data_IF_083923647488
#
_entry.id   IF_083923647488
#
_cell.length_a   1.000
_cell.length_b   1.000
_cell.length_c   1.000
_cell.angle_alpha   90.00
_cell.angle_beta   90.00
_cell.angle_gamma   90.00
#
_symmetry.space_group_name_H-M   'P 1'
#
loop_
_entity.id
_entity.type
_entity.pdbx_description
1 polymer ?
#
# COMPACT_ATOMS: atom_id res chain seq x y z
N UNK A 1 -89.49 -8.75 -14.24
CA UNK A 1 -89.04 -7.41 -15.23
C UNK A 1 -88.03 -6.76 -14.15
N UNK A 2 -86.96 -6.76 -15.09
CA UNK A 2 -86.00 -6.16 -14.94
C UNK A 2 -84.79 -5.48 -15.83
N UNK A 3 -84.76 -3.94 -15.56
CA UNK A 3 -84.18 -3.58 -16.72
C UNK A 3 -82.71 -3.35 -16.56
N UNK A 4 -81.66 -4.04 -17.48
CA UNK A 4 -80.63 -3.73 -17.52
C UNK A 4 -80.22 -1.82 -18.06
N UNK A 5 -79.43 -1.13 -17.34
CA UNK A 5 -79.69 0.24 -17.73
C UNK A 5 -77.62 -0.04 -18.14
N UNK A 6 -77.16 0.10 -19.33
CA UNK A 6 -75.93 -0.16 -19.20
C UNK A 6 -75.51 2.18 -19.77
N UNK A 7 -74.71 2.42 -18.98
CA UNK A 7 -74.10 3.70 -19.32
C UNK A 7 -72.53 4.33 -18.90
N UNK A 8 -71.58 4.27 -20.27
CA UNK A 8 -71.11 5.40 -20.40
C UNK A 8 -69.78 5.04 -19.30
N UNK A 9 -68.70 4.53 -19.80
CA UNK A 9 -67.04 4.43 -19.77
C UNK A 9 -66.80 6.39 -19.83
N UNK A 10 -66.54 7.02 -19.19
CA UNK A 10 -65.68 7.97 -19.40
C UNK A 10 -64.16 8.07 -18.99
N UNK A 11 -63.45 7.69 -20.37
CA UNK A 11 -61.59 7.96 -20.09
C UNK A 11 -61.25 9.38 -20.21
N UNK A 12 -61.32 10.04 -19.25
CA UNK A 12 -60.80 11.63 -18.97
C UNK A 12 -58.95 11.18 -18.71
N UNK A 13 -58.50 11.32 -19.44
CA UNK A 13 -56.99 11.48 -19.50
C UNK A 13 -56.64 12.94 -19.36
N UNK A 14 -55.96 13.63 -18.22
CA UNK A 14 -55.30 14.10 -18.07
C UNK A 14 -55.01 14.36 -16.53
N UNK A 15 -53.24 13.75 -16.68
CA UNK A 15 -52.75 14.14 -15.39
C UNK A 15 -51.87 15.36 -15.56
N UNK A 16 -51.86 15.65 -14.59
CA UNK A 16 -50.94 17.57 -14.29
C UNK A 16 -49.61 17.15 -14.43
N UNK A 17 -49.87 17.88 -15.86
CA UNK A 17 -48.25 18.68 -16.50
C UNK A 17 -47.77 19.26 -14.77
N UNK A 18 -47.17 19.28 -13.79
CA UNK A 18 -46.30 19.69 -13.15
C UNK A 18 -45.24 20.21 -14.01
N UNK A 19 -46.07 22.28 -14.22
CA UNK A 19 -45.29 23.40 -14.51
C UNK A 19 -43.57 23.40 -13.71
N UNK A 20 -42.86 23.03 -14.10
CA UNK A 20 -41.48 23.26 -13.54
C UNK A 20 -41.49 24.47 -13.46
N UNK A 21 -41.67 25.37 -12.52
CA UNK A 21 -41.42 26.75 -12.66
C UNK A 21 -39.89 27.04 -12.27
N UNK A 22 -39.83 27.82 -12.89
CA UNK A 22 -38.21 28.77 -13.32
C UNK A 22 -37.83 29.63 -12.41
N UNK A 23 -37.07 28.77 -11.28
CA UNK A 23 -36.88 29.12 -9.68
C UNK A 23 -36.15 30.49 -10.17
N UNK A 24 -36.64 31.54 -10.33
CA UNK A 24 -36.07 33.13 -11.11
C UNK A 24 -34.41 33.23 -9.58
N UNK A 25 -33.59 32.33 -10.40
CA UNK A 25 -32.04 33.17 -9.50
C UNK A 25 -32.17 34.18 -9.11
N UNK A 26 -32.04 35.21 -8.28
CA UNK A 26 -31.55 36.16 -7.99
C UNK A 26 -30.10 36.90 -8.15
N UNK A 27 -29.86 37.96 -8.74
CA UNK A 27 -28.46 38.28 -9.29
C UNK A 27 -27.52 38.20 -8.26
N UNK A 28 -28.12 38.66 -7.35
CA UNK A 28 -26.87 38.65 -5.79
C UNK A 28 -26.48 37.18 -5.58
N UNK A 29 -27.54 35.74 -5.80
CA UNK A 29 -27.20 34.72 -5.54
C UNK A 29 -25.67 34.04 -6.20
N UNK A 30 -26.32 34.47 -7.70
CA UNK A 30 -25.03 34.33 -9.29
C UNK A 30 -23.64 35.00 -9.03
N UNK A 31 -24.15 36.69 -8.36
CA UNK A 31 -22.73 37.04 -8.27
C UNK A 31 -21.58 36.40 -6.93
N UNK A 32 -22.37 36.09 -5.73
CA UNK A 32 -21.65 35.02 -4.86
C UNK A 32 -21.54 34.02 -5.17
N UNK A 33 -21.76 33.37 -6.19
CA UNK A 33 -21.31 32.14 -6.38
C UNK A 33 -20.28 31.96 -7.72
N UNK A 34 -20.46 32.95 -8.39
CA UNK A 34 -19.25 33.49 -9.31
C UNK A 34 -18.05 33.88 -8.56
N UNK A 35 -17.94 34.79 -7.47
CA UNK A 35 -17.14 35.24 -6.62
C UNK A 35 -16.26 33.66 -5.46
N UNK A 36 -17.25 33.00 -5.26
CA UNK A 36 -16.81 31.75 -4.56
C UNK A 36 -15.86 30.61 -5.35
N UNK A 37 -16.69 30.50 -6.54
CA UNK A 37 -16.14 29.56 -7.58
C UNK A 37 -14.86 30.15 -7.40
N UNK A 38 -14.49 31.79 -8.03
CA UNK A 38 -13.05 32.42 -8.22
C UNK A 38 -11.63 32.48 -6.93
N UNK A 39 -12.33 32.10 -5.59
CA UNK A 39 -11.75 31.72 -4.47
C UNK A 39 -11.35 30.37 -4.32
N UNK A 40 -12.49 29.32 -4.72
CA UNK A 40 -12.12 28.06 -4.89
C UNK A 40 -10.74 27.99 -5.68
N UNK A 41 -10.79 28.15 -7.33
CA UNK A 41 -9.97 28.11 -8.58
C UNK A 41 -9.11 28.35 -7.83
N UNK A 42 -8.71 30.17 -7.42
CA UNK A 42 -7.40 30.37 -6.66
C UNK A 42 -6.57 29.67 -5.79
N UNK A 43 -7.06 28.55 -5.41
CA UNK A 43 -6.82 28.16 -3.67
C UNK A 43 -6.13 26.73 -4.27
N UNK A 44 -6.81 25.96 -5.50
CA UNK A 44 -6.70 24.73 -6.27
C UNK A 44 -5.51 24.08 -6.38
N UNK A 45 -4.17 25.43 -7.25
CA UNK A 45 -2.98 25.37 -7.39
C UNK A 45 -2.06 24.94 -6.46
N UNK A 46 -1.86 26.14 -5.46
CA UNK A 46 -1.84 25.93 -4.36
C UNK A 46 -1.67 24.53 -3.68
N UNK A 47 -2.65 24.04 -3.20
CA UNK A 47 -3.24 22.37 -3.22
C UNK A 47 -2.88 21.28 -3.74
N UNK A 48 -2.54 21.28 -5.11
CA UNK A 48 -1.89 20.49 -6.17
C UNK A 48 -0.11 20.80 -5.62
N UNK A 49 0.22 22.19 -5.61
CA UNK A 49 2.13 21.61 -5.27
C UNK A 49 2.35 21.06 -3.88
N UNK A 50 1.01 21.15 -3.13
CA UNK A 50 1.12 20.48 -1.58
C UNK A 50 0.86 19.20 -2.15
N UNK A 51 0.24 18.32 -2.93
CA UNK A 51 0.27 17.23 -3.16
C UNK A 51 1.06 16.08 -3.57
N UNK A 52 1.81 17.37 -4.75
CA UNK A 52 2.96 17.13 -5.10
C UNK A 52 4.29 16.83 -4.47
N UNK A 53 4.20 17.75 -3.52
CA UNK A 53 5.12 17.55 -2.44
C UNK A 53 5.11 16.59 -0.85
N UNK A 54 4.11 15.93 -1.26
CA UNK A 54 3.50 15.12 0.06
C UNK A 54 3.56 13.96 -0.77
N UNK A 55 3.57 13.71 -2.27
CA UNK A 55 3.38 12.45 -2.86
C UNK A 55 4.99 12.30 -2.67
N UNK A 56 6.20 13.19 -3.25
CA UNK A 56 7.39 13.36 -3.37
C UNK A 56 7.98 12.68 -2.39
N UNK A 57 7.85 12.99 -0.67
CA UNK A 57 8.06 12.83 0.32
C UNK A 57 7.78 11.23 0.62
N UNK A 58 6.24 11.03 0.45
CA UNK A 58 6.47 9.73 1.00
C UNK A 58 6.66 8.47 0.24
N UNK A 59 7.53 9.06 -1.44
CA UNK A 59 7.94 8.01 -1.83
C UNK A 59 9.58 7.82 -1.88
N UNK A 60 10.28 8.64 -0.92
CA UNK A 60 11.54 9.12 -0.16
C UNK A 60 11.27 7.82 1.17
N UNK A 61 10.27 8.15 1.90
CA UNK A 61 9.83 7.27 3.14
C UNK A 61 9.75 6.02 2.87
N UNK A 62 8.56 5.78 2.33
CA UNK A 62 8.52 4.10 1.99
C UNK A 62 9.62 3.64 1.47
N UNK A 63 10.66 4.35 0.23
CA UNK A 63 12.50 3.30 0.63
C UNK A 63 12.85 3.25 2.33
N UNK A 64 12.52 4.31 2.82
CA UNK A 64 13.27 4.29 4.45
C UNK A 64 12.79 3.64 4.95
N UNK A 65 11.68 3.08 5.63
CA UNK A 65 10.85 1.89 5.69
C UNK A 65 11.41 0.47 5.45
N UNK A 66 11.44 0.25 4.28
CA UNK A 66 11.98 -0.79 3.85
C UNK A 66 13.67 -1.21 4.66
N UNK A 67 14.77 0.07 4.49
CA UNK A 67 15.69 -0.30 5.16
C UNK A 67 15.70 -0.50 7.03
N UNK A 68 14.67 -0.22 7.20
CA UNK A 68 14.63 0.30 8.79
C UNK A 68 14.17 -0.98 9.54
N UNK A 69 13.60 -2.41 8.25
CA UNK A 69 13.02 -3.52 8.87
C UNK A 69 14.92 -4.22 9.08
N UNK A 70 15.65 -3.74 8.12
CA UNK A 70 16.86 -4.64 8.80
C UNK A 70 17.68 -4.32 10.24
N UNK A 71 17.48 -3.04 10.59
CA UNK A 71 18.01 -2.54 11.77
C UNK A 71 17.93 -3.28 12.70
N UNK A 72 19.18 -3.24 13.31
CA UNK A 72 19.62 -4.04 14.68
C UNK A 72 20.21 -5.65 14.26
N UNK A 73 20.07 -5.96 13.00
CA UNK A 73 20.61 -6.88 12.28
C UNK A 73 22.50 -6.53 12.14
N UNK A 74 22.63 -5.66 12.15
CA UNK A 74 24.32 -5.37 11.78
C UNK A 74 25.41 -5.46 12.48
N UNK A 75 24.70 -5.42 14.42
CA UNK A 75 25.63 -5.63 15.32
C UNK A 75 26.11 -6.73 15.52
N UNK A 76 25.39 -7.90 14.80
CA UNK A 76 25.43 -9.53 14.64
C UNK A 76 25.90 -10.08 13.65
N UNK A 77 26.10 -9.48 12.44
CA UNK A 77 26.50 -9.53 10.92
C UNK A 77 28.06 -8.83 11.27
N UNK A 78 28.44 -8.03 11.61
CA UNK A 78 29.73 -6.93 11.40
C UNK A 78 30.86 -8.06 11.64
N UNK A 79 30.89 -9.05 12.13
CA UNK A 79 32.77 -10.27 11.62
C UNK A 79 32.54 -11.27 10.99
N UNK A 80 30.95 -10.99 10.06
CA UNK A 80 30.66 -12.39 9.09
C UNK A 80 31.03 -11.75 7.93
N UNK A 81 31.58 -11.80 6.83
CA UNK A 81 31.82 -11.89 5.66
C UNK A 81 30.77 -12.06 4.66
N UNK A 82 30.36 -13.11 4.51
CA UNK A 82 29.42 -13.89 3.52
C UNK A 82 28.44 -14.27 4.92
N UNK A 83 27.02 -13.86 3.93
CA UNK A 83 25.84 -14.85 5.05
C UNK A 83 25.13 -15.05 3.71
N UNK A 84 24.13 -16.33 3.54
CA UNK A 84 23.17 -16.61 2.93
C UNK A 84 21.92 -15.78 3.05
N UNK A 85 21.36 -15.78 2.25
CA UNK A 85 19.81 -14.33 1.67
C UNK A 85 18.96 -15.45 1.35
N UNK A 86 17.73 -15.59 2.19
CA UNK A 86 16.48 -16.73 1.75
C UNK A 86 15.52 -15.82 2.11
N UNK A 87 14.75 -15.75 0.83
CA UNK A 87 13.41 -15.22 0.48
C UNK A 87 12.53 -15.92 0.17
N UNK A 88 11.12 -16.01 0.95
CA UNK A 88 10.06 -17.09 0.19
C UNK A 88 9.72 -16.33 -1.05
N UNK A 89 9.46 -15.31 -1.18
CA UNK A 89 8.81 -13.85 -1.91
C UNK A 89 9.33 -14.37 -3.60
N UNK A 90 8.56 -14.23 -4.16
CA UNK A 90 9.51 -13.97 -5.89
C UNK A 90 10.34 -12.64 -6.32
N UNK A 91 11.47 -12.87 -6.50
CA UNK A 91 12.36 -11.60 -6.98
C UNK A 91 11.82 -11.49 -7.75
N UNK A 92 11.29 -11.78 -8.89
CA UNK A 92 11.07 -10.88 -9.98
C UNK A 92 9.94 -9.69 -9.76
N UNK A 93 9.26 -9.88 -8.43
CA UNK A 93 8.56 -8.62 -7.88
C UNK A 93 9.76 -7.49 -7.99
N UNK A 94 9.65 -6.64 -8.45
CA UNK A 94 9.98 -5.18 -7.80
C UNK A 94 10.23 -4.58 -6.40
N UNK A 95 9.42 -5.15 -6.36
CA UNK A 95 9.01 -4.77 -4.12
C UNK A 95 10.46 -5.73 -3.61
N UNK A 96 10.59 -7.12 -4.21
CA UNK A 96 11.16 -7.97 -3.49
C UNK A 96 12.60 -8.02 -3.76
N UNK A 97 12.99 -7.08 -5.16
CA UNK A 97 14.42 -6.88 -5.14
C UNK A 97 14.80 -5.99 -4.28
N UNK A 98 14.12 -4.88 -4.26
CA UNK A 98 14.27 -3.65 -3.62
C UNK A 98 14.84 -3.88 -1.88
N UNK A 99 13.80 -5.35 -1.48
CA UNK A 99 14.09 -5.66 -0.13
C UNK A 99 15.24 -5.98 -0.28
N UNK A 100 15.98 -7.07 -1.25
CA UNK A 100 17.03 -7.25 -1.19
C UNK A 100 17.85 -6.39 -1.42
N UNK A 101 18.09 -5.28 -2.37
CA UNK A 101 19.19 -4.40 -2.36
C UNK A 101 19.59 -3.71 -1.14
N UNK A 102 18.36 -3.41 -0.76
CA UNK A 102 18.17 -2.56 0.76
C UNK A 102 19.00 -3.10 2.01
N UNK A 103 18.44 -4.71 2.25
CA UNK A 103 19.30 -5.48 3.42
C UNK A 103 20.55 -5.52 2.99
N UNK A 104 21.57 -5.65 1.62
CA UNK A 104 22.88 -5.53 1.29
C UNK A 104 23.51 -4.07 1.55
N UNK A 105 22.52 -3.13 1.48
CA UNK A 105 23.28 -1.74 1.75
C UNK A 105 23.13 -1.61 3.41
N UNK A 106 22.42 -1.87 3.90
CA UNK A 106 22.38 -1.83 5.58
C UNK A 106 23.17 -2.69 6.56
N UNK A 107 23.60 -3.85 5.72
CA UNK A 107 24.37 -4.82 6.33
C UNK A 107 25.43 -4.93 5.72
N UNK A 108 26.02 -4.57 4.95
CA UNK A 108 27.01 -3.88 4.59
C UNK A 108 28.30 -3.56 5.69
N UNK A 109 29.38 -3.84 5.94
CA UNK A 109 30.21 -4.65 4.93
C UNK A 109 30.36 -6.15 4.94
N UNK A 110 29.11 -6.55 5.61
CA UNK A 110 28.58 -8.02 4.81
C UNK A 110 27.84 -8.73 3.88
N UNK A 111 28.54 -9.47 3.04
CA UNK A 111 27.97 -9.78 1.57
C UNK A 111 26.77 -10.82 1.95
N UNK A 112 25.53 -10.60 1.21
CA UNK A 112 24.49 -11.06 1.01
C UNK A 112 24.40 -12.28 -0.15
N UNK A 113 24.47 -13.25 0.31
CA UNK A 113 24.65 -14.28 -0.99
C UNK A 113 23.49 -14.32 -0.88
N UNK A 114 22.74 -14.44 -2.35
CA UNK A 114 21.27 -14.48 -2.56
C UNK A 114 21.09 -15.94 -2.91
N UNK A 115 20.40 -16.71 -1.83
CA UNK A 115 19.95 -18.12 -2.22
C UNK A 115 20.81 -19.11 -2.37
N UNK A 116 22.11 -19.03 -1.84
CA UNK A 116 23.15 -19.41 -1.63
C UNK A 116 23.09 -19.85 0.32
N UNK A 117 22.43 -21.14 0.20
CA UNK A 117 22.22 -21.15 2.23
C UNK A 117 23.64 -22.36 2.33
N UNK A 118 24.88 -22.38 1.59
CA UNK A 118 26.01 -23.27 1.86
C UNK A 118 26.75 -22.77 3.21
N UNK A 119 26.21 -21.32 3.42
CA UNK A 119 27.06 -20.23 4.17
C UNK A 119 26.09 -20.97 5.76
N UNK A 120 27.37 -20.59 6.88
CA UNK A 120 27.14 -21.06 8.36
C UNK A 120 26.16 -20.23 8.44
N UNK A 121 25.84 -18.60 8.17
CA UNK A 121 25.27 -17.89 9.15
C UNK A 121 23.97 -17.67 7.52
N UNK A 122 22.55 -17.76 7.81
CA UNK A 122 21.80 -17.51 6.57
C UNK A 122 20.90 -16.61 7.25
N UNK A 123 20.48 -15.47 6.70
CA UNK A 123 19.25 -14.29 7.14
C UNK A 123 18.10 -15.20 6.49
N UNK A 124 17.18 -15.29 7.02
CA UNK A 124 15.86 -15.76 6.51
C UNK A 124 14.74 -14.83 6.54
N UNK A 125 14.47 -13.81 5.37
CA UNK A 125 13.69 -13.35 5.13
C UNK A 125 12.19 -13.29 4.61
N UNK A 126 11.41 -14.38 5.73
CA UNK A 126 10.53 -14.66 4.83
C UNK A 126 8.61 -13.76 4.93
N UNK A 127 7.38 -14.47 3.95
CA UNK A 127 6.77 -13.37 4.27
C UNK A 127 5.61 -13.65 5.40
N UNK A 128 6.29 -14.92 6.18
CA UNK A 128 5.64 -15.45 7.59
C UNK A 128 6.63 -15.94 8.41
N UNK A 129 7.12 -15.94 9.58
CA UNK A 129 7.78 -16.69 10.56
C UNK A 129 7.56 -18.59 10.58
N UNK A 130 6.30 -18.69 10.55
CA UNK A 130 6.32 -19.74 10.59
C UNK A 130 7.13 -20.43 8.84
N UNK A 131 7.34 -19.28 8.20
CA UNK A 131 7.76 -20.15 7.00
C UNK A 131 9.44 -20.21 7.02
N UNK A 132 9.94 -19.14 7.81
CA UNK A 132 11.53 -19.02 7.96
C UNK A 132 11.65 -20.57 8.87
N UNK A 133 10.61 -20.32 10.13
CA UNK A 133 10.91 -22.07 10.72
C UNK A 133 11.38 -23.09 10.07
N UNK A 134 10.01 -23.33 9.10
CA UNK A 134 10.01 -24.15 8.38
C UNK A 134 11.52 -24.51 7.52
N UNK A 135 11.94 -23.62 6.81
CA UNK A 135 13.10 -23.64 6.30
C UNK A 135 14.53 -23.91 7.08
N UNK A 136 14.56 -23.03 7.92
CA UNK A 136 15.71 -23.42 9.38
C UNK A 136 15.32 -24.95 9.56
N UNK A 137 14.18 -25.56 9.80
CA UNK A 137 14.56 -27.49 9.64
C UNK A 137 15.01 -27.80 8.65
N UNK A 138 14.58 -27.44 7.45
CA UNK A 138 15.09 -28.11 6.20
C UNK A 138 16.31 -27.98 5.76
N UNK A 139 17.07 -26.82 7.01
CA UNK A 139 18.83 -26.41 6.71
C UNK A 139 19.63 -26.96 7.79
N UNK A 140 18.89 -27.68 9.16
CA UNK A 140 19.42 -28.22 10.18
C UNK A 140 20.32 -26.98 11.18
N UNK A 141 19.25 -25.67 10.90
CA UNK A 141 20.11 -24.43 10.91
C UNK A 141 19.07 -24.30 12.48
N UNK A 142 20.20 -23.40 13.85
CA UNK A 142 19.50 -22.94 14.68
C UNK A 142 19.04 -21.47 15.10
N UNK A 143 18.20 -20.76 15.13
CA UNK A 143 17.97 -19.30 15.62
C UNK A 143 19.38 -18.64 16.31
N UNK A 144 19.79 -17.89 15.74
CA UNK A 144 20.55 -17.08 16.69
C UNK A 144 20.20 -15.60 17.20
N UNK A 145 19.94 -14.71 16.15
CA UNK A 145 18.91 -13.59 16.66
C UNK A 145 17.47 -13.69 15.58
N UNK A 146 16.61 -12.58 16.33
CA UNK A 146 15.13 -12.29 15.48
C UNK A 146 15.31 -11.06 16.09
N UNK A 147 14.86 -10.06 14.66
CA UNK A 147 14.39 -9.04 14.87
C UNK A 147 13.10 -8.30 15.19
N UNK A 148 12.46 -7.29 15.65
CA UNK A 148 11.06 -7.04 15.72
C UNK A 148 10.02 -7.40 14.49
N UNK A 149 10.90 -7.45 13.41
CA UNK A 149 10.01 -7.34 12.22
C UNK A 149 10.17 -8.83 11.63
N UNK A 150 10.26 -10.12 12.24
CA UNK A 150 10.36 -11.64 12.04
C UNK A 150 11.47 -11.90 11.62
N UNK A 151 11.93 -10.59 10.98
CA UNK A 151 13.42 -11.53 10.30
C UNK A 151 14.38 -12.57 11.48
N UNK A 152 15.45 -13.50 11.02
CA UNK A 152 15.87 -14.46 11.44
C UNK A 152 16.92 -14.53 10.97
N UNK A 153 18.62 -14.39 11.70
CA UNK A 153 19.65 -15.02 11.41
C UNK A 153 19.88 -16.14 12.17
N UNK A 154 20.05 -17.26 11.60
CA UNK A 154 20.01 -18.59 12.08
C UNK A 154 21.78 -19.06 11.54
N UNK A 155 22.09 -19.91 12.06
CA UNK A 155 23.47 -20.46 12.09
C UNK A 155 23.43 -22.14 11.65
N UNK A 156 23.51 -22.55 11.19
CA UNK A 156 23.76 -23.94 10.42
C UNK A 156 24.33 -24.79 11.44
N UNK A 157 24.23 -25.72 12.08
CA UNK A 157 25.08 -26.69 12.32
C UNK A 157 25.87 -27.81 11.42
N UNK A 158 26.52 -27.09 11.24
CA UNK A 158 27.75 -27.86 10.30
C UNK A 158 28.14 -29.05 10.54
#
# INVERSE_FOLDING_TARGET
MNKKKRTKVNNDKTGPTASIGKAKISKLRLIFMTILSAVILTNIPVLMQELKRIRGFRKVMETQIIGYKFAGLEQFTKNIEYIGYYTDKDIALKETSKEFSHAQYILSPTILDFNNLEHEYILLVCSDEKKAWLKMKELNAQPQRRNPYGMILAKRNL
#
